data_IF_837905687480
#
_entry.id   IF_837905687480
#
_cell.length_a   1.000
_cell.length_b   1.000
_cell.length_c   1.000
_cell.angle_alpha   90.00
_cell.angle_beta   90.00
_cell.angle_gamma   90.00
#
_symmetry.space_group_name_H-M   'P 1'
#
loop_
_entity.id
_entity.type
_entity.pdbx_description
1 polymer ?
#
# COMPACT_ATOMS: atom_id res chain seq x y z
N UNK A 1 55.13 -13.09 -9.23
CA UNK A 1 54.56 -14.27 -9.15
C UNK A 1 53.14 -13.34 -8.43
N UNK A 2 52.22 -13.32 -9.02
CA UNK A 2 50.68 -12.60 -8.76
C UNK A 2 49.85 -13.42 -8.23
N UNK A 3 50.48 -14.08 -6.92
CA UNK A 3 49.01 -14.45 -6.16
C UNK A 3 47.44 -14.27 -6.60
N UNK A 4 46.65 -14.65 -7.52
CA UNK A 4 45.47 -14.62 -8.12
C UNK A 4 44.61 -15.02 -7.07
N UNK A 5 43.94 -14.27 -5.87
CA UNK A 5 43.28 -15.12 -4.59
C UNK A 5 42.17 -15.94 -5.54
N UNK A 6 42.08 -17.17 -5.24
CA UNK A 6 41.26 -18.24 -6.18
C UNK A 6 39.93 -17.89 -5.61
N UNK A 7 38.49 -16.68 -6.20
CA UNK A 7 37.48 -16.72 -5.88
C UNK A 7 36.97 -17.96 -4.84
N UNK A 8 36.71 -18.17 -4.11
CA UNK A 8 35.96 -18.93 -3.41
C UNK A 8 34.55 -18.99 -3.09
N UNK A 9 34.23 -19.76 -4.23
CA UNK A 9 32.67 -19.89 -4.64
C UNK A 9 31.71 -20.06 -3.35
N UNK A 10 30.62 -18.95 -3.48
CA UNK A 10 29.23 -18.81 -2.59
C UNK A 10 29.44 -19.81 -1.52
N UNK A 11 29.02 -21.45 -2.02
CA UNK A 11 28.80 -22.58 -1.19
C UNK A 11 29.72 -22.63 -0.60
N UNK A 12 31.51 -22.69 -0.93
CA UNK A 12 32.26 -22.79 0.06
C UNK A 12 32.48 -22.00 1.27
N UNK A 13 31.92 -20.72 0.90
CA UNK A 13 32.46 -19.40 1.64
C UNK A 13 30.60 -19.88 2.91
N UNK A 14 29.88 -19.88 2.43
CA UNK A 14 28.59 -20.35 3.28
C UNK A 14 28.87 -20.76 4.18
N UNK A 15 29.58 -22.04 4.06
CA UNK A 15 30.05 -23.16 5.09
C UNK A 15 31.27 -22.77 6.31
N UNK A 16 31.28 -21.68 5.91
CA UNK A 16 32.55 -20.68 6.76
C UNK A 16 31.68 -19.85 7.80
N UNK A 17 30.91 -19.77 7.36
CA UNK A 17 29.94 -18.36 8.33
C UNK A 17 29.99 -18.94 9.68
N UNK A 18 30.16 -17.88 10.99
CA UNK A 18 30.05 -18.07 12.11
C UNK A 18 28.42 -18.19 12.47
N UNK A 19 28.06 -18.75 13.76
CA UNK A 19 27.33 -18.13 14.78
C UNK A 19 26.20 -17.10 14.68
N UNK A 20 27.04 -16.06 14.60
CA UNK A 20 26.93 -14.51 14.34
C UNK A 20 26.61 -14.10 13.31
N UNK A 21 27.28 -14.49 12.21
CA UNK A 21 27.37 -13.84 10.50
C UNK A 21 25.61 -14.81 9.87
N UNK A 22 25.48 -15.87 10.83
CA UNK A 22 23.97 -16.96 10.55
C UNK A 22 22.72 -15.86 11.04
N UNK A 23 23.41 -15.38 12.02
CA UNK A 23 21.84 -14.69 12.94
C UNK A 23 21.98 -13.22 12.21
N UNK A 24 22.73 -12.47 12.31
CA UNK A 24 23.06 -11.31 11.03
C UNK A 24 22.15 -11.56 10.09
N UNK A 25 23.06 -12.44 8.97
CA UNK A 25 22.07 -12.92 7.52
C UNK A 25 20.42 -13.02 7.77
N UNK A 26 20.13 -13.77 8.69
CA UNK A 26 18.47 -14.24 9.02
C UNK A 26 18.02 -13.08 9.45
N UNK A 27 18.49 -11.95 10.44
CA UNK A 27 17.80 -10.88 10.94
C UNK A 27 17.85 -9.68 9.78
N UNK A 28 18.43 -9.57 8.68
CA UNK A 28 18.62 -8.79 7.56
C UNK A 28 17.40 -9.19 6.66
N UNK A 29 17.06 -10.55 6.75
CA UNK A 29 16.54 -11.23 5.47
C UNK A 29 15.08 -11.15 5.78
N UNK A 30 14.35 -10.84 7.40
CA UNK A 30 13.48 -11.19 7.80
C UNK A 30 13.13 -9.53 7.61
N UNK A 31 13.94 -8.81 8.23
CA UNK A 31 13.73 -7.11 8.51
C UNK A 31 13.57 -6.64 6.62
N UNK A 32 13.93 -7.25 5.69
CA UNK A 32 14.19 -7.05 4.63
C UNK A 32 12.93 -7.21 3.67
N UNK A 33 12.26 -8.07 3.82
CA UNK A 33 11.05 -8.99 4.12
C UNK A 33 9.90 -8.07 4.83
N UNK A 34 10.00 -8.02 5.73
CA UNK A 34 9.17 -7.27 6.63
C UNK A 34 8.74 -5.88 6.39
N UNK A 35 10.32 -5.41 5.55
CA UNK A 35 9.66 -3.78 5.24
C UNK A 35 9.49 -3.88 4.27
N UNK A 36 9.19 -4.71 3.14
CA UNK A 36 8.67 -4.66 2.14
C UNK A 36 7.61 -4.85 1.76
N UNK A 37 7.04 -5.80 2.99
CA UNK A 37 5.52 -6.30 2.63
C UNK A 37 4.96 -5.10 3.47
N UNK A 38 5.13 -4.18 4.30
CA UNK A 38 5.10 -2.98 5.00
C UNK A 38 4.67 -2.00 3.93
N UNK A 39 5.68 -1.39 3.07
CA UNK A 39 5.33 -0.59 2.19
C UNK A 39 4.35 -0.53 0.99
N UNK A 40 4.23 -2.04 0.73
CA UNK A 40 3.23 -2.67 -0.24
C UNK A 40 1.84 -2.59 0.68
N UNK A 41 1.47 -2.79 1.61
CA UNK A 41 0.56 -2.56 2.49
C UNK A 41 -0.23 -1.07 2.60
N UNK A 42 0.96 -0.07 2.66
CA UNK A 42 0.68 1.29 2.60
C UNK A 42 0.42 1.85 1.09
N UNK A 43 0.95 0.96 0.05
CA UNK A 43 0.36 1.75 -1.25
C UNK A 43 -0.72 1.20 -1.21
N UNK A 44 -1.08 -0.06 -0.87
CA UNK A 44 -2.85 -0.79 -1.33
C UNK A 44 -3.79 0.35 -0.34
N UNK A 45 -3.74 0.62 0.38
CA UNK A 45 -4.16 1.45 1.57
C UNK A 45 -4.08 2.85 0.51
N UNK A 46 -3.20 3.43 0.01
CA UNK A 46 -3.53 4.48 -0.87
C UNK A 46 -4.13 4.35 -2.16
N UNK A 47 -4.20 3.31 -2.50
CA UNK A 47 -4.77 2.87 -4.10
C UNK A 47 -6.40 2.55 -3.69
N UNK A 48 -6.62 2.14 -2.52
CA UNK A 48 -8.38 2.01 -2.18
C UNK A 48 -9.07 3.05 -1.42
N UNK A 49 -8.07 4.42 -0.97
CA UNK A 49 -8.64 5.65 -0.72
C UNK A 49 -9.17 6.02 -2.18
N UNK A 50 -7.99 6.25 -2.98
CA UNK A 50 -7.87 7.02 -4.15
C UNK A 50 -8.90 6.39 -5.02
N UNK A 51 -9.53 5.01 -5.39
CA UNK A 51 -10.77 4.28 -5.73
C UNK A 51 -11.74 4.77 -5.24
N UNK A 52 -11.96 4.61 -3.52
CA UNK A 52 -13.33 5.35 -3.16
C UNK A 52 -13.45 6.99 -3.34
N UNK A 53 -12.13 7.89 -3.23
CA UNK A 53 -12.27 9.60 -3.68
C UNK A 53 -13.06 9.56 -5.01
N UNK A 54 -12.12 8.67 -6.15
CA UNK A 54 -13.29 8.61 -7.56
C UNK A 54 -14.52 8.52 -7.35
N UNK A 55 -14.53 7.30 -6.91
CA UNK A 55 -16.25 7.06 -6.66
C UNK A 55 -17.28 7.40 -6.45
N UNK A 56 -16.52 8.12 -5.05
CA UNK A 56 -17.34 9.68 -5.07
C UNK A 56 -17.24 11.16 -5.81
N UNK A 57 -16.33 11.08 -6.47
CA UNK A 57 -16.66 12.18 -7.61
C UNK A 57 -17.39 11.81 -8.44
N UNK A 58 -17.42 10.31 -9.09
CA UNK A 58 -17.71 9.63 -9.83
C UNK A 58 -19.46 10.19 -9.70
N UNK A 59 -20.27 10.01 -8.74
CA UNK A 59 -21.29 9.90 -8.01
C UNK A 59 -22.30 11.43 -8.32
N UNK A 60 -20.97 12.67 -8.85
CA UNK A 60 -21.27 13.72 -9.17
C UNK A 60 -21.49 13.73 -10.73
N UNK A 61 -21.17 12.63 -11.32
CA UNK A 61 -21.26 12.38 -12.82
C UNK A 61 -22.96 12.26 -13.30
N UNK A 62 -23.51 13.26 -13.27
CA UNK A 62 -24.92 12.55 -13.57
C UNK A 62 -25.88 13.17 -15.42
N UNK A 63 -24.52 12.59 -16.22
CA UNK A 63 -24.21 13.19 -17.36
C UNK A 63 -25.46 12.06 -18.06
N UNK A 64 -26.07 12.23 -19.15
CA UNK A 64 -26.96 10.93 -19.71
C UNK A 64 -25.96 9.91 -20.31
N UNK A 65 -25.96 8.52 -19.98
CA UNK A 65 -25.58 7.36 -20.39
C UNK A 65 -25.51 7.24 -22.01
N UNK A 66 -26.80 7.81 -22.65
CA UNK A 66 -26.77 8.10 -24.35
C UNK A 66 -27.63 9.88 -24.75
N UNK A 67 -27.40 9.71 -25.57
CA UNK A 67 -28.08 11.11 -26.59
C UNK A 67 -29.34 10.96 -26.11
N UNK A 68 -30.03 10.36 -25.62
CA UNK A 68 -31.28 9.96 -25.24
C UNK A 68 -32.04 9.95 -23.74
N UNK A 69 -30.84 9.84 -22.81
CA UNK A 69 -31.20 9.54 -21.46
C UNK A 69 -30.89 10.68 -20.88
N UNK A 70 -31.81 12.22 -20.79
CA UNK A 70 -31.79 12.89 -19.72
C UNK A 70 -32.29 12.36 -18.49
N UNK A 71 -30.90 12.73 -17.89
CA UNK A 71 -31.49 12.08 -16.07
C UNK A 71 -32.63 12.87 -15.74
N UNK A 72 -34.14 13.79 -15.66
CA UNK A 72 -34.28 14.29 -15.11
C UNK A 72 -34.33 14.21 -13.80
N UNK A 73 -34.87 16.01 -13.14
CA UNK A 73 -34.88 15.85 -11.67
C UNK A 73 -35.39 15.26 -10.91
N UNK A 74 -36.59 15.27 -11.34
CA UNK A 74 -37.39 13.90 -10.80
C UNK A 74 -36.70 12.36 -10.51
N UNK A 75 -36.10 12.15 -11.35
CA UNK A 75 -35.71 10.95 -11.01
C UNK A 75 -34.48 10.30 -10.61
N UNK A 76 -34.04 11.50 -9.83
CA UNK A 76 -32.63 11.68 -9.14
C UNK A 76 -32.99 11.23 -7.38
N UNK A 77 -32.97 10.19 -7.25
CA UNK A 77 -32.88 9.96 -5.63
C UNK A 77 -32.00 10.66 -4.58
N UNK A 78 -32.16 12.20 -4.07
CA UNK A 78 -31.73 12.44 -3.37
C UNK A 78 -30.79 12.09 -2.08
N UNK A 79 -32.24 11.00 -1.64
CA UNK A 79 -31.75 10.50 -0.67
C UNK A 79 -30.70 9.14 -0.28
N UNK A 80 -30.87 8.29 -1.65
CA UNK A 80 -29.88 7.17 -1.73
C UNK A 80 -28.71 7.88 -1.79
N UNK A 81 -28.46 8.52 -2.69
CA UNK A 81 -27.12 9.46 -2.97
C UNK A 81 -26.90 9.95 -1.37
N UNK A 82 -27.29 10.42 -1.02
CA UNK A 82 -26.52 11.61 0.62
C UNK A 82 -26.40 10.05 1.22
N UNK A 83 -27.27 8.94 1.17
CA UNK A 83 -27.03 7.76 2.13
C UNK A 83 -25.62 7.00 1.74
N UNK A 84 -25.52 6.38 0.43
CA UNK A 84 -23.73 6.62 -0.67
C UNK A 84 -22.97 7.29 -0.02
N UNK A 85 -23.20 8.73 -0.41
CA UNK A 85 -21.65 9.50 -0.02
C UNK A 85 -21.29 9.47 1.11
N UNK A 86 -22.23 9.93 2.37
CA UNK A 86 -22.13 9.80 3.84
C UNK A 86 -21.13 8.26 3.86
N UNK A 87 -21.74 7.24 3.81
CA UNK A 87 -21.25 5.70 3.71
C UNK A 87 -19.61 5.94 3.37
N UNK A 88 -19.39 6.42 1.78
CA UNK A 88 -18.02 6.23 1.66
C UNK A 88 -17.28 7.17 1.91
N UNK A 89 -17.48 8.37 2.20
CA UNK A 89 -16.66 9.27 3.32
C UNK A 89 -16.45 8.53 4.32
N UNK A 90 -17.37 8.14 5.46
CA UNK A 90 -16.58 7.26 6.45
C UNK A 90 -15.94 5.95 6.71
N UNK A 91 -15.69 5.40 5.54
CA UNK A 91 -14.64 4.34 4.70
C UNK A 91 -13.78 5.36 4.37
N UNK A 92 -13.38 5.80 3.52
CA UNK A 92 -12.64 7.37 3.14
C UNK A 92 -11.56 7.40 4.25
N UNK A 93 -12.59 7.86 5.45
CA UNK A 93 -11.98 8.57 6.88
C UNK A 93 -11.23 6.97 7.65
N UNK A 94 -11.93 6.08 7.58
CA UNK A 94 -11.12 4.31 8.23
C UNK A 94 -9.93 4.29 7.95
N UNK A 95 -10.17 4.44 6.11
CA UNK A 95 -8.91 3.60 5.86
C UNK A 95 -7.78 4.73 5.82
N UNK A 96 -8.27 6.19 5.74
CA UNK A 96 -6.88 7.21 5.99
C UNK A 96 -5.96 7.08 6.95
N UNK A 97 -7.15 7.19 8.49
CA UNK A 97 -6.59 6.56 9.49
C UNK A 97 -5.67 5.30 9.69
N UNK A 98 -6.38 4.38 8.82
CA UNK A 98 -5.21 2.54 8.60
C UNK A 98 -3.46 3.20 8.36
N UNK A 99 -3.65 4.48 7.06
CA UNK A 99 -3.18 4.37 6.35
C UNK A 99 -1.96 5.31 7.31
N UNK A 100 -2.86 6.38 8.26
CA UNK A 100 -1.57 7.02 8.82
C UNK A 100 -0.86 6.19 10.02
N UNK A 101 -1.78 5.16 10.76
CA UNK A 101 -1.10 4.42 11.62
C UNK A 101 -0.11 3.92 11.12
N UNK A 102 -0.21 3.35 9.97
CA UNK A 102 0.30 2.43 9.30
C UNK A 102 2.01 3.08 8.47
N UNK A 103 1.57 4.15 8.19
CA UNK A 103 2.56 5.26 7.91
C UNK A 103 4.18 5.45 9.11
N UNK A 104 2.82 5.70 10.52
CA UNK A 104 3.41 6.06 11.74
C UNK A 104 4.83 5.45 12.60
N UNK A 105 3.61 3.91 12.16
CA UNK A 105 4.76 2.51 12.70
C UNK A 105 5.60 2.22 12.06
N UNK A 106 5.39 2.23 10.50
CA UNK A 106 6.47 1.92 9.84
C UNK A 106 7.71 2.69 9.35
N UNK A 107 7.67 4.41 9.90
CA UNK A 107 8.68 4.71 10.18
C UNK A 107 9.40 4.83 12.01
N UNK A 108 8.79 4.05 12.45
CA UNK A 108 9.48 3.93 13.66
C UNK A 108 9.75 2.52 13.90
N UNK A 109 9.72 1.80 12.70
CA UNK A 109 10.18 0.56 12.61
C UNK A 109 11.55 0.61 12.01
N UNK A 110 11.69 1.28 10.82
CA UNK A 110 12.38 1.45 9.69
C UNK A 110 12.91 2.33 9.33
N UNK A 111 12.64 3.98 10.09
CA UNK A 111 13.82 5.08 9.78
C UNK A 111 13.46 5.58 8.49
N UNK A 112 12.93 4.88 7.96
CA UNK A 112 12.69 5.87 6.56
C UNK A 112 11.24 6.23 6.24
N UNK A 113 11.38 7.50 5.07
CA UNK A 113 10.03 7.56 4.56
C UNK A 113 9.29 6.77 3.50
N UNK A 114 8.15 6.92 3.47
CA UNK A 114 7.02 5.80 2.76
C UNK A 114 7.10 6.71 1.12
#
# INVERSE_FOLDING_TARGET
MEEKEVAVGAFLSSLKRNNKQIRDDRATAIGEDTQLLYKRQIEDLRVTIKRMEREQENMLDLSPTNAMSLVLASDFDSTAYVQKDVELGVKIRNETIRLDIAAKRYLYLFGGGV
#
